data_IF_214770396686
#
_entry.id   IF_214770396686
#
_cell.length_a   1.000
_cell.length_b   1.000
_cell.length_c   1.000
_cell.angle_alpha   90.00
_cell.angle_beta   90.00
_cell.angle_gamma   90.00
#
_symmetry.space_group_name_H-M   'P 1'
#
loop_
_entity.id
_entity.type
_entity.pdbx_description
1 polymer ?
#
# COMPACT_ATOMS: atom_id res chain seq x y z
N UNK A 1 -4.47 6.91 -24.06
CA UNK A 1 -4.67 7.76 -22.90
C UNK A 1 -5.58 7.32 -21.48
N UNK A 2 -5.78 6.07 -21.49
CA UNK A 2 -6.30 5.56 -20.22
C UNK A 2 -5.00 5.32 -18.90
N UNK A 3 -3.89 5.32 -19.08
CA UNK A 3 -2.60 4.88 -18.72
C UNK A 3 -2.52 5.84 -17.44
N UNK A 4 -2.63 7.31 -18.18
CA UNK A 4 -2.23 8.53 -17.02
C UNK A 4 -3.28 8.47 -15.84
N UNK A 5 -4.44 8.54 -15.94
CA UNK A 5 -5.89 8.20 -14.80
C UNK A 5 -4.88 7.47 -13.60
N UNK A 6 -4.69 6.17 -14.18
CA UNK A 6 -3.99 4.84 -13.11
C UNK A 6 -2.95 5.46 -12.52
N UNK A 7 -1.90 5.94 -13.18
CA UNK A 7 -0.81 6.66 -12.81
C UNK A 7 -0.93 7.36 -11.84
N UNK A 8 -1.67 8.67 -12.04
CA UNK A 8 -2.29 9.50 -11.31
C UNK A 8 -2.65 8.89 -9.60
N UNK A 9 -3.98 8.24 -9.80
CA UNK A 9 -4.19 7.61 -8.90
C UNK A 9 -3.04 7.07 -7.51
N UNK A 10 -1.98 5.94 -8.60
CA UNK A 10 -1.16 5.40 -7.58
C UNK A 10 -0.46 6.42 -7.07
N UNK A 11 0.32 7.52 -8.01
CA UNK A 11 0.78 8.60 -7.26
C UNK A 11 0.27 9.29 -5.85
N UNK A 12 -1.12 9.72 -6.05
CA UNK A 12 -1.99 10.18 -4.81
C UNK A 12 -1.82 9.10 -3.32
N UNK A 13 -2.23 8.17 -3.72
CA UNK A 13 -2.51 7.09 -2.68
C UNK A 13 -0.78 6.87 -2.19
N UNK A 14 -0.24 6.99 -2.77
CA UNK A 14 1.67 6.57 -2.00
C UNK A 14 1.51 7.96 -1.45
N UNK A 15 1.32 9.70 -1.92
CA UNK A 15 1.39 10.43 -1.31
C UNK A 15 0.72 10.92 -0.51
N UNK A 16 -0.73 10.21 -0.24
CA UNK A 16 -1.76 10.41 0.78
C UNK A 16 -0.49 9.58 2.11
N UNK A 17 -0.07 8.59 1.73
CA UNK A 17 0.71 7.21 2.64
C UNK A 17 1.68 8.38 3.57
N UNK A 18 2.02 8.85 2.91
CA UNK A 18 3.15 9.57 3.40
C UNK A 18 3.16 10.60 4.33
N UNK A 19 2.01 11.71 3.51
CA UNK A 19 1.71 12.77 4.01
C UNK A 19 1.05 12.40 5.36
N UNK A 20 0.08 11.18 5.75
CA UNK A 20 -0.54 10.75 6.75
C UNK A 20 0.34 10.65 7.83
N UNK A 21 1.38 9.52 7.35
CA UNK A 21 2.63 9.39 8.15
C UNK A 21 3.20 10.36 9.10
N UNK A 22 3.91 11.19 7.87
CA UNK A 22 4.54 12.48 8.03
C UNK A 22 3.48 12.99 9.26
N UNK A 23 2.16 13.39 8.96
CA UNK A 23 1.68 14.49 9.97
C UNK A 23 1.58 13.73 11.15
N UNK A 24 1.10 12.35 11.20
CA UNK A 24 1.00 11.56 12.41
C UNK A 24 2.51 11.55 12.86
N UNK A 25 3.54 11.23 12.43
CA UNK A 25 4.58 11.56 13.44
C UNK A 25 5.26 12.67 13.78
N UNK A 26 5.16 13.88 13.08
CA UNK A 26 5.29 15.26 13.53
C UNK A 26 4.12 15.80 14.65
N UNK A 27 3.11 14.50 14.62
CA UNK A 27 1.63 15.42 15.76
C UNK A 27 2.45 14.50 17.05
N UNK A 28 2.52 13.33 17.17
CA UNK A 28 3.48 12.46 18.13
C UNK A 28 4.34 13.02 18.40
N UNK A 29 5.90 13.54 17.97
CA UNK A 29 6.97 14.22 18.32
C UNK A 29 6.99 15.51 18.84
N UNK A 30 5.81 16.15 18.51
CA UNK A 30 5.68 17.65 18.89
C UNK A 30 4.73 17.47 20.63
N UNK A 31 4.29 16.43 20.88
CA UNK A 31 3.26 16.01 21.95
C UNK A 31 4.32 15.44 22.70
N UNK A 32 4.98 14.22 22.19
CA UNK A 32 5.81 13.77 23.29
C UNK A 32 7.13 14.39 23.68
N UNK A 33 7.75 15.28 22.93
CA UNK A 33 9.09 16.16 23.25
C UNK A 33 9.87 15.36 23.11
N UNK A 34 10.22 14.28 22.45
CA UNK A 34 10.87 13.08 21.88
C UNK A 34 11.84 13.58 20.14
N UNK A 35 13.05 14.05 20.52
CA UNK A 35 13.35 14.03 19.39
C UNK A 35 13.41 12.99 17.93
N UNK A 36 13.26 13.41 16.94
CA UNK A 36 12.45 12.95 16.05
C UNK A 36 12.09 12.00 15.34
N UNK A 37 11.91 10.26 16.35
CA UNK A 37 11.92 9.19 16.60
C UNK A 37 10.08 8.81 15.99
N UNK A 38 9.23 9.86 16.59
CA UNK A 38 7.77 9.33 16.11
C UNK A 38 7.63 9.92 14.55
N UNK A 39 8.41 10.88 14.35
CA UNK A 39 8.34 10.84 12.31
C UNK A 39 9.49 10.15 11.51
N UNK A 40 10.05 9.56 12.23
CA UNK A 40 11.32 8.66 11.82
C UNK A 40 10.19 7.39 11.95
N UNK A 41 9.66 6.71 12.40
CA UNK A 41 9.02 5.71 12.78
C UNK A 41 7.88 5.74 11.47
N UNK A 42 7.22 6.27 11.65
CA UNK A 42 5.62 6.72 11.23
C UNK A 42 5.63 7.02 9.65
N UNK A 43 7.43 7.88 9.31
CA UNK A 43 7.67 7.65 7.73
C UNK A 43 7.81 6.86 7.28
N UNK A 44 8.53 5.86 8.17
CA UNK A 44 8.93 4.54 7.41
C UNK A 44 8.29 3.34 7.12
N UNK A 45 6.65 3.73 8.44
CA UNK A 45 5.89 3.01 8.39
C UNK A 45 4.59 3.83 7.10
N UNK A 46 4.66 4.87 6.99
CA UNK A 46 3.60 5.07 6.00
C UNK A 46 4.51 5.04 4.49
N UNK A 47 5.46 5.47 4.36
CA UNK A 47 6.58 4.68 2.82
C UNK A 47 6.03 3.24 2.80
N UNK A 48 6.61 2.09 3.60
CA UNK A 48 6.11 0.78 3.41
C UNK A 48 4.98 0.47 3.12
N UNK A 49 3.84 0.76 3.72
CA UNK A 49 2.37 1.06 3.71
C UNK A 49 2.17 1.37 1.87
N UNK A 50 2.67 2.34 1.44
CA UNK A 50 2.71 3.35 0.38
C UNK A 50 3.30 2.73 -0.75
N UNK A 51 4.54 1.83 -0.75
CA UNK A 51 5.42 0.89 -1.60
C UNK A 51 4.29 -0.60 -1.59
N UNK A 52 3.84 -1.04 -0.60
CA UNK A 52 2.97 -1.97 -0.56
C UNK A 52 1.57 -1.95 -1.35
N UNK A 53 1.22 -0.53 -1.15
CA UNK A 53 -0.30 -0.45 -2.02
C UNK A 53 0.10 -0.36 -3.91
N UNK A 54 1.46 0.57 -4.15
CA UNK A 54 2.16 0.19 -5.38
C UNK A 54 2.07 -1.38 -5.89
N UNK A 55 3.13 -1.59 -4.92
CA UNK A 55 3.30 -3.51 -5.65
C UNK A 55 1.97 -4.09 -5.74
N UNK A 56 1.00 -3.98 -4.91
CA UNK A 56 -0.48 -4.65 -4.60
C UNK A 56 -0.96 -4.24 -6.39
N UNK A 57 -1.00 -2.67 -6.37
CA UNK A 57 -1.56 -2.41 -7.31
C UNK A 57 -0.75 -2.61 -9.07
N UNK A 58 0.23 -3.04 -9.20
CA UNK A 58 1.23 -3.74 -10.45
C UNK A 58 0.79 -5.09 -10.30
N UNK A 59 0.01 -5.51 -8.94
CA UNK A 59 -0.29 -7.16 -9.23
C UNK A 59 1.19 -8.20 -9.05
N UNK A 60 2.01 -7.31 -8.59
CA UNK A 60 3.52 -8.25 -7.78
C UNK A 60 3.48 -8.75 -6.31
N UNK A 61 2.08 -8.35 -6.01
CA UNK A 61 1.98 -8.97 -4.20
C UNK A 61 0.27 -10.09 -4.35
N UNK A 62 0.81 -11.40 -4.26
CA UNK A 62 0.12 -12.47 -4.69
C UNK A 62 -1.04 -12.72 -3.38
N UNK A 63 -2.27 -12.37 -3.36
CA UNK A 63 -3.19 -11.93 -2.15
C UNK A 63 -2.88 -14.08 -1.23
N UNK A 64 -2.19 -13.38 -0.10
CA UNK A 64 -1.91 -14.35 0.80
C UNK A 64 -3.48 -15.07 1.02
N UNK A 65 -4.26 -16.61 0.23
CA UNK A 65 -5.42 -16.78 0.71
C UNK A 65 -6.21 -16.49 -0.76
N UNK A 66 -5.30 -16.08 -1.84
CA UNK A 66 -6.07 -16.08 -3.24
C UNK A 66 -6.27 -17.90 -3.49
N UNK A 67 -7.66 -18.30 -3.41
CA UNK A 67 -7.83 -19.45 -3.37
C UNK A 67 -7.70 -19.99 -4.95
N UNK A 68 -7.06 -21.44 -4.91
CA UNK A 68 -6.75 -21.62 -6.28
C UNK A 68 -8.22 -21.57 -6.82
N UNK A 69 -8.05 -21.60 -8.27
CA UNK A 69 -9.30 -21.63 -9.05
C UNK A 69 -9.87 -22.75 -8.91
N UNK A 70 -10.84 -22.66 -8.67
CA UNK A 70 -11.70 -24.50 -8.25
C UNK A 70 -11.57 -25.18 -9.65
N UNK A 71 -10.63 -26.59 -9.34
CA UNK A 71 -10.92 -27.17 -10.88
C UNK A 71 -11.95 -27.04 -11.87
N UNK A 72 -12.21 -26.63 -12.81
CA UNK A 72 -13.03 -27.37 -13.98
C UNK A 72 -13.16 -28.54 -14.32
N UNK A 73 -13.98 -29.20 -13.81
CA UNK A 73 -14.97 -30.80 -13.70
C UNK A 73 -15.89 -30.72 -14.58
N UNK A 74 -15.38 -30.79 -15.35
CA UNK A 74 -16.27 -31.73 -16.70
C UNK A 74 -15.44 -32.17 -17.82
N UNK A 75 -15.55 -33.81 -18.26
CA UNK A 75 -16.16 -34.87 -18.25
C UNK A 75 -17.18 -34.17 -18.42
N UNK A 76 -17.03 -34.39 -19.78
CA UNK A 76 -17.96 -34.91 -21.03
C UNK A 76 -17.15 -36.05 -21.81
N UNK A 77 -16.81 -37.07 -21.66
CA UNK A 77 -17.82 -38.25 -21.82
C UNK A 77 -18.46 -38.39 -22.98
N UNK A 78 -18.13 -38.21 -24.13
CA UNK A 78 -18.94 -39.63 -25.26
C UNK A 78 -17.78 -39.32 -26.63
#
# INVERSE_FOLDING_TARGET
>A
MAGFGNALRLSSEFIAGVAVGAGLGWFIDRMAGTSPWGLIIFLLLGFGAGVLNVLRSAGQIAEFGAKPPAGGKGSDRK
#
